data_IF_124744835682
#
_entry.id   IF_124744835682
#
_cell.length_a   1.000
_cell.length_b   1.000
_cell.length_c   1.000
_cell.angle_alpha   90.00
_cell.angle_beta   90.00
_cell.angle_gamma   90.00
#
_symmetry.space_group_name_H-M   'P 1'
#
loop_
_entity.id
_entity.type
_entity.pdbx_description
1 polymer ?
#
# COMPACT_ATOMS: atom_id res chain seq x y z
N UNK A 1 5.59 -69.54 -38.70
CA UNK A 1 6.04 -69.75 -37.18
C UNK A 1 5.74 -68.23 -36.95
N UNK A 2 5.32 -67.76 -36.11
CA UNK A 2 4.74 -66.50 -35.33
C UNK A 2 5.82 -66.03 -34.46
N UNK A 3 6.58 -64.73 -34.41
CA UNK A 3 7.10 -63.68 -33.84
C UNK A 3 6.39 -63.09 -32.97
N UNK A 4 6.35 -63.35 -31.17
CA UNK A 4 5.09 -62.44 -30.90
C UNK A 4 5.83 -60.73 -30.42
N UNK A 5 4.78 -59.65 -31.17
CA UNK A 5 4.89 -58.61 -30.94
C UNK A 5 4.86 -57.69 -29.33
N UNK A 6 5.86 -58.40 -28.31
CA UNK A 6 5.67 -57.50 -27.02
C UNK A 6 5.83 -56.42 -26.92
N UNK A 7 4.70 -55.21 -27.10
CA UNK A 7 4.64 -54.18 -26.73
C UNK A 7 5.50 -53.66 -25.36
N UNK A 8 6.58 -53.14 -25.12
CA UNK A 8 6.72 -52.86 -24.17
C UNK A 8 6.41 -51.67 -23.49
N UNK A 9 5.75 -51.94 -22.41
CA UNK A 9 5.16 -50.59 -21.78
C UNK A 9 6.24 -49.20 -21.36
N UNK A 10 6.06 -48.26 -21.79
CA UNK A 10 6.86 -47.38 -21.74
C UNK A 10 7.54 -46.92 -19.89
N UNK A 11 8.05 -47.48 -19.28
CA UNK A 11 8.45 -47.28 -17.78
C UNK A 11 8.68 -45.55 -17.39
N UNK A 12 7.71 -45.26 -16.66
CA UNK A 12 7.63 -44.51 -16.25
C UNK A 12 8.95 -43.88 -15.96
N UNK A 13 9.59 -42.78 -16.63
CA UNK A 13 10.67 -42.25 -16.84
C UNK A 13 11.01 -40.63 -15.96
N UNK A 14 11.79 -41.02 -14.91
CA UNK A 14 11.70 -39.95 -14.01
C UNK A 14 11.95 -38.58 -14.82
N UNK A 15 11.50 -37.58 -14.71
CA UNK A 15 11.23 -36.68 -15.39
C UNK A 15 12.62 -35.41 -15.39
N UNK A 16 13.40 -35.77 -14.75
CA UNK A 16 14.47 -34.65 -14.18
C UNK A 16 15.54 -35.31 -14.88
N UNK A 17 16.95 -35.23 -15.65
CA UNK A 17 17.97 -35.67 -15.65
C UNK A 17 19.10 -35.24 -14.68
N UNK A 18 19.61 -36.33 -14.22
CA UNK A 18 21.12 -36.06 -13.12
C UNK A 18 22.28 -34.90 -13.82
N UNK A 19 22.81 -34.08 -13.36
CA UNK A 19 23.62 -33.22 -14.19
C UNK A 19 24.96 -33.98 -13.11
N UNK A 20 26.04 -33.78 -14.27
CA UNK A 20 27.78 -33.93 -13.43
C UNK A 20 27.76 -33.26 -12.30
N UNK A 21 27.49 -31.80 -12.26
CA UNK A 21 27.79 -31.63 -10.27
C UNK A 21 26.70 -32.52 -9.34
N UNK A 22 25.72 -33.64 -9.50
CA UNK A 22 25.48 -34.38 -8.75
C UNK A 22 23.77 -33.73 -8.78
N UNK A 23 23.62 -32.71 -9.33
CA UNK A 23 22.35 -32.49 -8.82
C UNK A 23 21.11 -32.64 -10.18
N UNK A 24 20.26 -33.15 -9.66
CA UNK A 24 18.99 -33.09 -10.22
C UNK A 24 18.40 -31.87 -11.36
N UNK A 25 18.17 -31.88 -12.66
CA UNK A 25 18.14 -31.02 -13.40
C UNK A 25 16.96 -31.20 -14.69
N UNK A 26 16.33 -29.66 -15.15
CA UNK A 26 15.22 -29.97 -16.21
C UNK A 26 16.10 -28.79 -16.98
N UNK A 27 15.80 -29.15 -18.75
CA UNK A 27 16.24 -27.99 -19.21
C UNK A 27 14.73 -27.64 -20.00
N UNK A 28 14.54 -26.47 -19.07
CA UNK A 28 13.13 -25.09 -19.75
C UNK A 28 13.04 -24.12 -20.10
N UNK A 29 12.76 -24.37 -21.67
CA UNK A 29 13.07 -23.18 -22.53
C UNK A 29 14.27 -22.22 -22.54
N UNK A 30 15.27 -23.39 -23.01
CA UNK A 30 16.46 -22.84 -23.15
C UNK A 30 17.42 -22.73 -21.80
N UNK A 31 16.90 -22.51 -20.73
CA UNK A 31 17.33 -22.26 -19.16
C UNK A 31 17.44 -23.70 -18.82
N UNK A 32 18.77 -24.39 -18.10
CA UNK A 32 18.94 -24.95 -16.94
C UNK A 32 18.36 -25.01 -15.86
N UNK A 33 17.27 -25.62 -15.29
CA UNK A 33 17.11 -25.74 -13.67
C UNK A 33 17.50 -27.08 -12.73
N UNK A 34 17.71 -26.23 -11.59
CA UNK A 34 18.52 -27.29 -10.66
C UNK A 34 17.32 -27.75 -9.32
N UNK A 35 17.48 -28.85 -8.95
CA UNK A 35 15.99 -29.12 -8.11
C UNK A 35 16.16 -29.96 -6.97
N UNK A 36 17.97 -29.81 -7.36
CA UNK A 36 18.90 -30.63 -5.51
C UNK A 36 19.38 -31.78 -5.95
N UNK A 37 20.17 -32.57 -5.04
CA UNK A 37 20.89 -33.74 -5.21
C UNK A 37 19.84 -35.02 -4.87
N UNK A 38 18.97 -34.49 -4.25
CA UNK A 38 17.81 -35.75 -3.62
C UNK A 38 16.97 -36.02 -4.72
N UNK A 39 16.85 -37.20 -4.79
CA UNK A 39 16.01 -37.31 -6.15
C UNK A 39 14.82 -37.51 -5.88
N UNK A 40 13.77 -37.58 -4.38
CA UNK A 40 12.36 -37.12 -4.38
C UNK A 40 11.87 -36.17 -4.22
N UNK A 41 13.14 -35.42 -3.41
CA UNK A 41 12.58 -33.84 -3.31
C UNK A 41 13.26 -33.13 -4.54
N UNK A 42 14.06 -33.38 -5.32
CA UNK A 42 14.10 -33.03 -6.75
C UNK A 42 12.54 -32.97 -7.34
N UNK A 43 12.14 -34.36 -7.43
CA UNK A 43 10.76 -34.79 -8.13
C UNK A 43 9.98 -33.80 -7.86
N UNK A 44 9.50 -33.45 -6.32
CA UNK A 44 8.55 -32.89 -5.82
C UNK A 44 8.68 -31.19 -5.92
N UNK A 45 9.81 -30.86 -5.71
CA UNK A 45 10.16 -29.46 -6.68
C UNK A 45 9.85 -29.16 -8.06
N UNK A 46 10.13 -30.01 -8.54
CA UNK A 46 9.77 -29.93 -9.58
C UNK A 46 8.63 -29.58 -9.91
N UNK A 47 7.61 -30.69 -9.64
CA UNK A 47 5.72 -30.72 -9.88
C UNK A 47 5.70 -29.85 -9.34
N UNK A 48 6.12 -29.10 -8.49
CA UNK A 48 5.17 -27.44 -7.91
C UNK A 48 5.32 -26.25 -8.85
N UNK A 49 7.04 -26.60 -9.30
CA UNK A 49 7.30 -25.15 -10.18
C UNK A 49 7.28 -25.41 -11.72
N UNK A 50 6.98 -26.72 -12.27
CA UNK A 50 6.80 -26.90 -13.72
C UNK A 50 5.91 -26.22 -14.15
N UNK A 51 4.70 -26.09 -13.53
CA UNK A 51 3.41 -25.42 -14.23
C UNK A 51 3.95 -24.11 -14.48
N UNK A 52 4.55 -22.93 -14.06
CA UNK A 52 5.16 -21.80 -13.58
C UNK A 52 6.48 -22.07 -15.03
N UNK A 53 7.30 -22.64 -14.59
CA UNK A 53 8.62 -22.87 -15.47
C UNK A 53 8.11 -23.06 -17.24
N UNK A 54 7.42 -23.73 -17.56
CA UNK A 54 6.95 -24.44 -18.63
C UNK A 54 6.07 -22.88 -19.33
N UNK A 55 5.27 -22.62 -18.34
CA UNK A 55 4.13 -21.42 -19.07
C UNK A 55 5.57 -20.19 -18.90
N UNK A 56 6.39 -19.77 -18.39
CA UNK A 56 7.49 -19.12 -18.22
C UNK A 56 7.17 -17.45 -17.82
N UNK A 57 6.11 -17.65 -16.81
CA UNK A 57 5.39 -16.91 -15.74
C UNK A 57 6.94 -15.98 -14.73
N UNK A 58 7.42 -17.24 -14.33
CA UNK A 58 8.60 -16.87 -13.67
C UNK A 58 9.64 -15.95 -14.00
N UNK A 59 9.76 -16.22 -15.59
CA UNK A 59 10.36 -15.09 -16.41
C UNK A 59 9.87 -14.08 -16.83
N UNK A 60 8.78 -13.87 -17.00
CA UNK A 60 7.98 -13.05 -17.07
C UNK A 60 7.89 -11.66 -15.65
N UNK A 61 7.56 -12.34 -14.79
CA UNK A 61 7.41 -11.71 -13.17
C UNK A 61 9.34 -11.07 -13.20
N UNK A 62 10.09 -11.57 -13.25
CA UNK A 62 11.33 -10.93 -12.97
C UNK A 62 11.56 -10.33 -14.12
N UNK A 63 11.37 -10.26 -15.38
CA UNK A 63 11.80 -8.37 -15.91
C UNK A 63 10.38 -7.56 -15.62
N UNK A 64 9.08 -8.41 -15.11
CA UNK A 64 8.45 -7.20 -15.16
C UNK A 64 9.06 -6.15 -13.60
N UNK A 65 9.27 -7.09 -12.79
CA UNK A 65 10.03 -6.15 -11.37
C UNK A 65 10.83 -5.17 -11.92
N UNK A 66 11.73 -5.44 -12.88
CA UNK A 66 13.01 -4.68 -13.21
C UNK A 66 12.28 -3.10 -13.97
N UNK A 67 11.11 -3.80 -14.81
CA UNK A 67 10.90 -3.20 -15.74
C UNK A 67 9.78 -1.96 -14.82
N UNK A 68 9.09 -2.26 -13.70
CA UNK A 68 8.51 -1.53 -13.01
C UNK A 68 8.69 -0.01 -12.65
N UNK A 69 8.02 0.95 -13.23
CA UNK A 69 8.51 2.33 -12.76
C UNK A 69 7.43 2.48 -11.72
N UNK A 70 8.36 3.33 -10.41
CA UNK A 70 7.28 3.95 -8.93
C UNK A 70 6.24 4.25 -9.92
N UNK A 71 5.70 5.56 -10.52
CA UNK A 71 5.04 5.65 -11.25
C UNK A 71 3.84 4.90 -11.13
N UNK A 72 4.06 3.91 -12.50
CA UNK A 72 3.53 2.81 -12.41
C UNK A 72 3.09 1.82 -11.71
N UNK A 73 3.52 1.94 -10.47
CA UNK A 73 3.28 1.26 -9.44
C UNK A 73 2.44 2.22 -8.37
N UNK A 74 2.27 3.54 -8.12
CA UNK A 74 1.35 4.50 -7.50
C UNK A 74 0.49 4.70 -8.39
N UNK A 75 0.43 4.25 -9.71
CA UNK A 75 -1.14 4.66 -10.01
C UNK A 75 -1.77 3.39 -10.34
N UNK A 76 -1.51 1.97 -10.63
CA UNK A 76 -1.73 1.01 -10.00
C UNK A 76 -2.61 0.34 -8.69
N UNK A 77 -1.93 0.89 -7.81
CA UNK A 77 -2.15 0.86 -6.34
C UNK A 77 -3.34 1.86 -6.22
N UNK A 78 -3.45 2.98 -6.87
CA UNK A 78 -4.51 4.23 -7.02
C UNK A 78 -5.96 3.69 -7.21
N UNK A 79 -5.42 2.85 -8.69
CA UNK A 79 -6.91 2.60 -9.25
C UNK A 79 -7.31 1.77 -8.07
N UNK A 80 -6.90 0.38 -7.94
CA UNK A 80 -7.28 -0.27 -6.85
C UNK A 80 -8.13 0.12 -6.00
N UNK A 81 -7.03 1.53 -4.89
CA UNK A 81 -8.12 1.81 -3.82
C UNK A 81 -9.13 2.70 -4.40
N UNK A 82 -9.20 3.62 -5.63
CA UNK A 82 -10.57 3.95 -5.98
C UNK A 82 -11.39 2.92 -6.15
N UNK A 83 -11.46 1.55 -6.33
CA UNK A 83 -12.38 0.54 -6.61
C UNK A 83 -12.70 0.73 -5.15
N UNK A 84 -12.14 0.53 -4.37
CA UNK A 84 -12.58 0.45 -2.57
C UNK A 84 -13.39 1.18 -2.20
N UNK A 85 -12.90 2.40 -2.79
CA UNK A 85 -13.74 3.30 -2.45
C UNK A 85 -15.15 3.40 -2.82
N UNK A 86 -15.44 2.76 -4.43
CA UNK A 86 -16.80 3.03 -4.91
C UNK A 86 -17.49 1.65 -4.34
N UNK A 87 -16.90 0.44 -3.93
CA UNK A 87 -17.23 -0.77 -3.44
C UNK A 87 -17.84 0.06 -1.87
N UNK A 88 -16.90 1.20 -0.86
CA UNK A 88 -17.92 1.19 0.22
C UNK A 88 -16.38 1.08 1.03
N UNK A 89 -15.54 0.20 0.91
CA UNK A 89 -14.79 -0.37 1.70
C UNK A 89 -14.06 0.78 2.13
N UNK A 90 -13.60 2.20 1.64
CA UNK A 90 -12.92 3.31 1.97
C UNK A 90 -13.30 4.61 1.98
N UNK A 91 -13.25 5.76 2.97
CA UNK A 91 -13.70 6.65 2.99
C UNK A 91 -12.64 7.24 1.26
N UNK A 92 -13.43 8.71 0.91
CA UNK A 92 -13.18 9.11 -0.15
C UNK A 92 -12.13 10.21 0.20
N UNK A 93 -12.15 10.78 1.51
CA UNK A 93 -10.61 11.53 1.72
C UNK A 93 -9.68 10.93 2.61
N UNK A 94 -10.22 9.77 2.57
CA UNK A 94 -8.44 8.47 2.67
C UNK A 94 -8.22 8.88 1.50
N UNK A 95 -8.65 7.86 0.43
CA UNK A 95 -8.18 7.56 -0.77
C UNK A 95 -7.64 9.01 -0.77
N UNK A 96 -8.19 10.17 -0.87
CA UNK A 96 -7.29 11.58 -1.13
C UNK A 96 -6.13 12.11 -0.13
N UNK A 97 -5.88 11.41 0.78
CA UNK A 97 -4.74 11.91 1.52
C UNK A 97 -3.70 10.55 0.78
N UNK A 98 -3.88 9.66 0.45
CA UNK A 98 -3.40 8.35 -0.22
C UNK A 98 -2.37 9.01 -1.52
N UNK A 99 -3.40 9.69 -2.75
CA UNK A 99 -2.89 10.27 -3.87
C UNK A 99 -2.08 11.63 -3.09
N UNK A 100 -2.03 12.09 -2.28
CA UNK A 100 -1.19 13.54 -1.64
C UNK A 100 -0.04 12.66 -1.59
N UNK A 101 0.01 11.63 -0.16
CA UNK A 101 1.09 10.91 -0.21
C UNK A 101 1.75 10.23 -0.72
N UNK A 102 1.42 9.72 -1.86
CA UNK A 102 1.75 8.86 -3.29
C UNK A 102 2.96 9.83 -4.10
N UNK A 103 1.88 10.81 -4.22
CA UNK A 103 2.62 12.33 -4.86
C UNK A 103 3.93 12.27 -4.47
N UNK A 104 4.18 13.07 -3.10
CA UNK A 104 4.90 13.29 -2.68
C UNK A 104 6.16 12.53 -2.50
N UNK A 105 5.99 11.28 -2.51
CA UNK A 105 6.93 9.81 -2.37
C UNK A 105 7.48 10.16 -3.70
N UNK A 106 7.00 9.48 -4.81
CA UNK A 106 7.19 9.78 -6.50
C UNK A 106 7.77 11.05 -6.44
N UNK A 107 7.69 12.35 -6.44
CA UNK A 107 8.64 13.45 -6.69
C UNK A 107 9.50 13.83 -5.49
N UNK A 108 9.50 12.89 -4.67
CA UNK A 108 10.89 12.82 -3.71
C UNK A 108 12.04 11.66 -4.05
N UNK A 109 11.40 10.97 -4.72
CA UNK A 109 12.40 9.78 -5.33
C UNK A 109 12.44 9.53 -6.49
N UNK A 110 11.70 10.52 -7.35
CA UNK A 110 11.46 10.39 -8.98
C UNK A 110 10.87 9.24 -9.44
N UNK A 111 9.83 10.31 -10.19
CA UNK A 111 8.70 9.12 -10.85
C UNK A 111 9.20 8.18 -11.73
N UNK A 112 10.21 8.82 -12.23
CA UNK A 112 10.77 7.57 -13.49
C UNK A 112 11.59 6.40 -13.24
N UNK A 113 11.55 6.47 -11.51
CA UNK A 113 12.53 5.64 -11.06
C UNK A 113 12.28 4.20 -11.30
N UNK A 114 12.91 3.22 -11.42
CA UNK A 114 12.87 1.72 -11.43
C UNK A 114 12.98 1.22 -9.79
N UNK A 115 11.96 0.37 -9.42
CA UNK A 115 11.64 -0.11 -8.25
C UNK A 115 12.73 -0.94 -7.68
N UNK A 116 13.36 -1.76 -8.62
CA UNK A 116 14.48 -2.69 -8.03
C UNK A 116 16.06 -1.77 -8.08
N UNK A 117 15.93 -0.48 -8.40
CA UNK A 117 16.47 0.85 -8.00
C UNK A 117 16.50 1.23 -6.71
N UNK A 118 15.02 1.33 -6.27
CA UNK A 118 14.67 1.98 -4.57
C UNK A 118 15.89 1.45 -3.75
N UNK A 119 17.02 1.89 -3.19
CA UNK A 119 17.59 1.81 -1.73
C UNK A 119 16.73 1.95 -0.56
N UNK A 120 17.42 1.31 0.62
CA UNK A 120 17.66 1.90 1.96
C UNK A 120 17.49 2.80 2.55
N UNK A 121 18.78 3.55 1.62
CA UNK A 121 19.08 5.09 2.23
C UNK A 121 17.74 5.70 1.48
N UNK A 122 17.49 6.09 0.24
CA UNK A 122 16.61 6.61 -0.45
C UNK A 122 15.33 6.23 0.27
N UNK A 123 14.93 5.85 1.34
CA UNK A 123 13.77 5.78 1.90
C UNK A 123 13.93 6.21 3.39
N UNK A 124 15.42 6.18 3.76
CA UNK A 124 15.24 6.90 5.06
C UNK A 124 15.54 8.19 4.73
N UNK A 125 15.97 9.12 3.64
CA UNK A 125 15.98 10.41 3.17
C UNK A 125 14.50 10.89 2.97
N UNK A 126 13.69 10.16 2.41
CA UNK A 126 12.38 10.46 2.42
C UNK A 126 11.66 10.52 3.84
N UNK A 127 11.92 9.74 4.48
CA UNK A 127 11.23 9.75 5.81
C UNK A 127 11.88 11.21 6.94
N UNK A 128 13.30 11.41 6.45
CA UNK A 128 13.83 12.99 7.23
C UNK A 128 13.44 13.54 6.73
N UNK A 129 13.14 13.69 5.20
CA UNK A 129 12.43 14.81 4.65
C UNK A 129 10.68 15.21 5.14
N UNK A 130 10.20 13.69 5.77
CA UNK A 130 8.81 14.31 6.04
C UNK A 130 8.37 14.67 7.38
N UNK A 131 9.28 14.24 8.18
CA UNK A 131 10.07 14.99 9.43
C UNK A 131 10.31 16.69 9.25
N UNK A 132 11.15 16.63 8.49
CA UNK A 132 11.28 18.27 8.56
C UNK A 132 10.13 18.86 8.06
N UNK A 133 9.42 18.34 7.16
CA UNK A 133 8.18 19.27 7.02
C UNK A 133 6.67 19.08 7.44
N UNK A 134 6.38 18.43 8.47
CA UNK A 134 5.67 18.41 8.85
C UNK A 134 5.37 18.29 10.55
N UNK A 135 6.70 18.60 10.79
CA UNK A 135 7.46 18.42 12.59
C UNK A 135 6.34 18.25 13.42
N UNK A 136 5.43 17.33 12.79
CA UNK A 136 4.78 16.26 13.89
C UNK A 136 4.81 14.86 13.33
N UNK A 137 5.13 14.24 14.59
CA UNK A 137 4.32 12.54 14.39
C UNK A 137 3.33 11.89 13.20
N UNK A 138 2.35 12.47 13.40
CA UNK A 138 1.16 12.17 12.63
C UNK A 138 1.53 12.02 11.10
N UNK A 139 1.15 13.67 10.69
CA UNK A 139 1.72 13.50 9.30
C UNK A 139 2.57 12.53 8.68
N UNK A 140 3.84 13.14 9.04
CA UNK A 140 4.98 11.81 8.59
C UNK A 140 4.28 10.48 8.90
N UNK A 141 3.86 9.74 9.87
CA UNK A 141 3.56 8.24 10.27
C UNK A 141 2.63 7.96 8.92
N UNK A 142 1.85 8.95 8.99
CA UNK A 142 0.78 8.72 7.70
C UNK A 142 1.33 8.28 6.15
N UNK A 143 1.78 9.24 5.81
CA UNK A 143 3.12 8.80 4.43
C UNK A 143 3.46 8.00 4.62
N UNK A 144 4.27 7.15 5.81
CA UNK A 144 4.97 6.30 5.90
C UNK A 144 4.20 4.95 5.92
N UNK A 145 3.03 4.91 6.64
CA UNK A 145 2.23 4.20 6.45
C UNK A 145 1.79 3.88 5.26
N UNK A 146 0.99 4.74 4.20
CA UNK A 146 0.59 4.68 3.17
C UNK A 146 1.76 3.81 1.88
N UNK A 147 2.73 4.29 1.92
CA UNK A 147 3.85 3.97 1.15
C UNK A 147 4.31 2.55 1.64
N UNK A 148 4.58 2.16 3.02
CA UNK A 148 4.41 0.89 2.88
C UNK A 148 3.32 -0.25 2.50
N UNK A 149 1.81 0.43 2.92
CA UNK A 149 0.98 0.16 2.66
C UNK A 149 0.77 -0.49 0.86
N UNK A 150 1.07 0.11 0.11
CA UNK A 150 1.18 0.46 -1.24
C UNK A 150 2.36 -1.03 -1.71
N UNK A 151 3.58 -0.99 -0.90
CA UNK A 151 4.41 -2.24 -1.31
C UNK A 151 3.82 -3.07 -0.88
N UNK A 152 3.52 -3.19 -0.27
CA UNK A 152 3.05 -4.84 1.05
C UNK A 152 1.99 -5.15 0.24
N UNK A 153 1.07 -4.36 -0.60
CA UNK A 153 -0.04 -4.93 -1.04
C UNK A 153 0.44 -5.12 -2.55
N UNK A 154 1.38 -4.40 -3.51
CA UNK A 154 2.13 -5.17 -4.72
C UNK A 154 2.80 -6.64 -4.39
N UNK A 155 2.99 -6.87 -3.23
CA UNK A 155 3.82 -8.28 -2.93
C UNK A 155 2.81 -9.46 -2.54
N UNK A 156 1.69 -9.05 -1.97
CA UNK A 156 0.64 -9.65 -1.52
C UNK A 156 -0.45 -9.85 -3.05
N UNK A 157 0.04 -9.22 -3.78
CA UNK A 157 -0.74 -9.29 -5.27
C UNK A 157 0.41 -9.88 -6.32
N UNK A 158 1.06 -10.49 -6.08
CA UNK A 158 2.30 -10.69 -7.11
C UNK A 158 2.59 -9.93 -7.94
N UNK A 159 2.74 -8.64 -8.05
CA UNK A 159 2.91 -7.66 -8.95
C UNK A 159 4.75 -7.29 -8.91
N UNK A 160 4.86 -7.55 -7.42
CA UNK A 160 6.44 -7.67 -7.23
C UNK A 160 6.84 -8.69 -6.51
N UNK A 161 7.78 -9.36 -7.27
CA UNK A 161 8.33 -10.32 -6.41
C UNK A 161 9.34 -9.85 -5.48
N UNK A 162 10.00 -9.08 -5.79
CA UNK A 162 11.18 -8.47 -4.27
C UNK A 162 10.56 -7.27 -3.78
N UNK A 163 10.58 -6.51 -2.72
CA UNK A 163 10.22 -5.53 -2.53
C UNK A 163 11.49 -4.50 -1.55
N UNK A 164 11.86 -3.61 -2.00
CA UNK A 164 12.77 -2.77 -0.96
C UNK A 164 12.92 -2.82 0.36
N UNK A 165 13.58 -2.97 1.31
CA UNK A 165 13.56 -3.08 2.82
C UNK A 165 12.75 -1.76 3.29
N UNK A 166 11.47 -2.00 3.11
CA UNK A 166 10.60 -0.65 4.08
C UNK A 166 10.09 -1.10 5.43
N UNK A 167 11.01 -2.15 6.15
CA UNK A 167 10.64 -2.45 7.41
C UNK A 167 11.77 -1.52 8.16
N UNK A 168 13.23 -1.26 7.64
CA UNK A 168 14.19 -0.15 7.81
C UNK A 168 13.26 0.88 8.18
N UNK A 169 12.25 1.47 7.09
CA UNK A 169 11.97 3.03 7.69
C UNK A 169 11.18 2.75 9.03
N UNK A 170 11.24 2.93 10.69
CA UNK A 170 10.62 3.20 11.47
C UNK A 170 9.24 4.11 11.10
N UNK A 171 8.52 3.95 11.81
CA UNK A 171 7.20 5.14 12.53
C UNK A 171 8.14 6.13 13.60
N UNK A 172 7.53 7.33 13.74
CA UNK A 172 8.27 8.10 14.86
C UNK A 172 7.29 7.66 15.60
N UNK A 173 7.96 7.80 17.28
CA UNK A 173 7.22 7.55 18.27
C UNK A 173 5.97 9.00 18.78
N UNK A 174 4.99 8.80 18.63
CA UNK A 174 3.86 9.74 18.94
C UNK A 174 3.63 9.54 20.62
N UNK A 175 3.93 10.74 21.30
CA UNK A 175 3.73 11.21 22.27
C UNK A 175 2.27 11.57 22.78
N UNK A 176 1.35 10.46 23.46
CA UNK A 176 0.15 11.28 23.43
C UNK A 176 -0.03 12.40 24.49
N UNK A 177 -0.44 13.80 23.98
CA UNK A 177 -0.22 14.38 25.11
C UNK A 177 -1.59 14.30 25.64
N UNK A 178 -1.90 14.90 27.09
CA UNK A 178 -3.00 14.87 27.56
C UNK A 178 -3.18 15.82 27.29
N UNK A 179 -5.21 15.91 26.71
CA UNK A 179 -5.55 16.86 26.54
C UNK A 179 -6.35 17.59 27.70
N UNK A 180 -6.19 18.89 27.94
CA UNK A 180 -7.18 19.43 28.91
C UNK A 180 -8.35 19.21 28.69
N UNK A 181 -9.12 18.85 29.99
CA UNK A 181 -10.40 18.77 30.30
C UNK A 181 -10.76 20.32 31.10
N UNK A 182 -11.85 20.78 30.98
CA UNK A 182 -12.55 21.79 30.60
C UNK A 182 -13.18 21.95 32.30
N UNK A 183 -13.36 22.32 33.17
CA UNK A 183 -14.09 22.31 34.50
C UNK A 183 -15.38 22.87 34.20
N UNK A 184 -16.47 23.21 34.89
CA UNK A 184 -17.87 23.49 34.48
C UNK A 184 -17.67 25.63 34.68
N UNK A 185 -16.49 25.62 35.39
CA UNK A 185 -16.17 27.12 35.75
C UNK A 185 -15.74 27.73 34.12
N UNK A 186 -14.73 27.42 33.72
CA UNK A 186 -14.24 27.40 32.53
C UNK A 186 -15.42 27.06 31.34
N UNK A 187 -16.54 26.29 31.17
CA UNK A 187 -17.56 26.08 30.14
C UNK A 187 -18.12 27.07 30.46
N UNK A 188 -18.68 27.70 31.53
CA UNK A 188 -19.36 29.06 31.25
C UNK A 188 -18.41 30.11 30.89
N UNK A 189 -17.50 30.32 31.31
CA UNK A 189 -16.93 31.32 30.86
C UNK A 189 -16.62 31.57 29.11
N UNK A 190 -16.55 30.53 28.50
CA UNK A 190 -16.77 29.88 27.17
C UNK A 190 -18.10 30.39 26.77
N UNK A 191 -19.15 29.75 27.15
CA UNK A 191 -20.85 30.15 27.00
C UNK A 191 -21.11 31.32 27.38
N UNK A 192 -20.68 32.68 27.63
CA UNK A 192 -20.42 33.84 28.12
C UNK A 192 -20.03 34.49 27.30
N UNK A 193 -18.64 34.24 26.68
CA UNK A 193 -17.78 35.17 25.64
C UNK A 193 -18.10 34.46 24.29
N UNK A 194 -18.85 33.52 23.94
CA UNK A 194 -19.10 32.66 22.66
C UNK A 194 -20.09 33.41 22.09
N UNK A 195 -20.16 33.85 20.80
CA UNK A 195 -21.05 34.59 19.53
C UNK A 195 -22.25 33.28 19.71
N UNK A 196 -23.34 33.71 18.95
CA UNK A 196 -24.94 33.00 18.78
C UNK A 196 -24.24 31.77 18.58
N UNK A 197 -23.90 31.69 17.51
CA UNK A 197 -23.97 30.53 16.53
C UNK A 197 -23.11 29.42 17.28
N UNK A 198 -21.22 29.69 17.87
CA UNK A 198 -20.72 29.13 18.45
C UNK A 198 -21.37 28.31 19.93
N UNK A 199 -22.29 29.75 20.81
CA UNK A 199 -23.14 29.35 22.22
C UNK A 199 -23.98 28.38 22.10
N UNK A 200 -24.28 27.97 20.74
CA UNK A 200 -25.44 26.95 20.13
C UNK A 200 -24.72 25.88 20.22
N UNK A 201 -23.37 25.77 19.17
CA UNK A 201 -22.55 24.64 19.45
C UNK A 201 -21.99 23.71 20.35
N UNK A 202 -22.13 24.80 21.64
CA UNK A 202 -21.26 24.38 23.04
C UNK A 202 -22.33 23.45 23.32
N UNK A 203 -23.52 24.39 23.63
CA UNK A 203 -25.20 23.07 24.27
C UNK A 203 -24.96 22.20 23.49
N UNK A 204 -24.88 22.26 22.45
CA UNK A 204 -24.97 20.99 21.45
C UNK A 204 -24.42 19.66 21.85
N UNK A 205 -22.91 20.08 21.84
CA UNK A 205 -21.84 19.65 22.17
C UNK A 205 -22.21 18.43 24.14
N UNK A 206 -22.27 19.90 24.95
CA UNK A 206 -22.47 19.21 26.27
C UNK A 206 -23.96 18.54 26.63
N UNK A 207 -25.00 18.75 25.65
CA UNK A 207 -26.44 17.75 26.02
C UNK A 207 -26.28 16.42 25.20
N UNK A 208 -25.98 16.92 23.93
CA UNK A 208 -26.26 15.80 23.34
C UNK A 208 -24.63 14.82 22.46
N UNK A 209 -23.65 15.39 23.35
CA UNK A 209 -22.54 15.16 22.79
C UNK A 209 -22.02 15.09 21.20
N UNK A 210 -22.67 15.79 20.28
CA UNK A 210 -22.42 16.41 19.34
C UNK A 210 -20.74 17.27 18.78
N UNK A 211 -20.43 16.28 18.12
CA UNK A 211 -18.82 17.18 17.79
C UNK A 211 -18.89 17.80 16.15
N UNK A 212 -18.05 18.83 16.38
CA UNK A 212 -18.04 19.09 15.01
C UNK A 212 -18.21 19.34 13.62
N UNK A 213 -17.98 17.83 13.40
CA UNK A 213 -18.90 17.25 12.64
C UNK A 213 -20.17 17.09 12.19
N UNK A 214 -21.17 16.48 13.17
CA UNK A 214 -22.68 16.46 13.17
C UNK A 214 -23.21 17.98 13.71
N UNK A 215 -22.50 18.99 13.98
CA UNK A 215 -22.98 20.48 14.18
C UNK A 215 -23.00 20.86 12.67
N UNK A 216 -21.83 20.33 11.58
CA UNK A 216 -21.83 20.26 10.58
C UNK A 216 -22.73 19.91 8.92
N UNK A 217 -22.92 18.61 9.71
CA UNK A 217 -24.13 17.83 9.23
C UNK A 217 -25.43 18.54 9.30
N UNK A 218 -25.88 19.09 10.43
CA UNK A 218 -26.90 19.33 10.70
C UNK A 218 -27.48 21.30 10.64
N UNK A 219 -26.04 21.69 10.63
CA UNK A 219 -26.47 23.34 10.80
C UNK A 219 -26.80 24.03 9.31
N UNK A 220 -25.91 22.90 8.09
CA UNK A 220 -26.14 23.40 6.98
C UNK A 220 -25.54 24.39 6.87
N UNK A 221 -24.75 24.95 5.38
CA UNK A 221 -24.00 25.91 5.57
C UNK A 221 -24.64 27.33 5.56
N UNK A 222 -24.29 28.40 6.56
CA UNK A 222 -25.57 29.60 6.60
C UNK A 222 -24.23 30.40 5.59
N UNK A 223 -25.47 30.80 4.60
CA UNK A 223 -25.25 31.65 3.42
C UNK A 223 -24.80 33.03 3.96
N UNK A 224 -23.40 32.92 3.40
CA UNK A 224 -22.82 33.94 3.94
C UNK A 224 -24.02 35.46 3.56
N UNK A 225 -24.31 36.20 4.81
CA UNK A 225 -25.59 37.42 4.58
C UNK A 225 -25.60 37.95 2.96
N UNK A 226 -26.48 37.72 2.51
CA UNK A 226 -26.64 39.04 1.67
C UNK A 226 -26.77 40.25 2.06
N UNK A 227 -25.50 40.89 1.64
CA UNK A 227 -25.20 42.35 1.94
C UNK A 227 -26.64 43.21 1.73
N UNK A 228 -27.27 44.20 2.72
CA UNK A 228 -28.20 44.80 2.23
C UNK A 228 -28.10 45.27 1.31
N UNK A 229 -29.06 45.71 -0.22
CA UNK A 229 -28.86 46.09 -1.14
C UNK A 229 -29.17 47.79 -0.44
N UNK A 230 -28.06 48.65 -0.82
CA UNK A 230 -28.36 49.67 -0.38
C UNK A 230 -29.51 50.49 -2.07
N UNK A 231 -30.83 50.65 -1.92
CA UNK A 231 -31.69 51.24 -2.63
C UNK A 231 -31.54 52.63 -2.20
N UNK A 232 -30.74 53.03 -3.20
CA UNK A 232 -31.36 54.37 -3.14
C UNK A 232 -32.38 55.52 -2.39
N UNK A 233 -32.52 56.07 -1.95
CA UNK A 233 -33.27 57.47 -1.81
C UNK A 233 -32.58 58.59 -1.05
#
# INVERSE_FOLDING_TARGET
MAKPNGKKKRSSKFPLTLHPTGQYCKKIRGKLYYFGADKRRALERYLQEATDLHSGRATRLRNADAEMTLRSLCNLYLEHQLARVNAGDLTERYYADQVKSLRKFAGHTGPSCWISSIRTIDLQDYRNMLIQKYGTPAGANLNIAIMKAMFNWAKKNDILQSIPNIDAVAKLRTIKKEKPLFDSTEIRQLVINADNPMRAMIWLGLNCGFGCTDCRAKMGRPGFGERPSQSES
#
